data_IF_273721499196
#
_entry.id   IF_273721499196
#
_cell.length_a   1.000
_cell.length_b   1.000
_cell.length_c   1.000
_cell.angle_alpha   90.00
_cell.angle_beta   90.00
_cell.angle_gamma   90.00
#
_symmetry.space_group_name_H-M   'P 1'
#
loop_
_entity.id
_entity.type
_entity.pdbx_description
1 polymer ?
#
# COMPACT_ATOMS: atom_id res chain seq x y z
N UNK A 1 -1.02 -22.87 21.01
CA UNK A 1 -2.02 -22.00 20.24
C UNK A 1 -3.48 -23.28 19.97
N UNK A 2 -4.44 -22.52 20.54
CA UNK A 2 -5.76 -23.67 20.07
C UNK A 2 -6.48 -22.58 19.02
N UNK A 3 -6.91 -22.91 17.93
CA UNK A 3 -7.32 -22.20 16.99
C UNK A 3 -8.75 -22.93 16.72
N UNK A 4 -9.98 -22.63 16.91
CA UNK A 4 -11.46 -23.29 16.87
C UNK A 4 -12.48 -22.43 15.67
N UNK A 5 -12.67 -23.04 14.99
CA UNK A 5 -13.85 -22.45 13.79
C UNK A 5 -15.20 -22.62 14.19
N UNK A 6 -15.96 -21.91 15.31
CA UNK A 6 -17.44 -22.07 15.36
C UNK A 6 -18.33 -20.77 15.63
N UNK A 7 -19.38 -21.49 14.67
CA UNK A 7 -20.49 -20.42 14.45
C UNK A 7 -19.93 -18.89 13.69
N UNK A 8 -19.22 -18.97 12.86
CA UNK A 8 -18.61 -18.01 11.91
C UNK A 8 -17.76 -17.08 12.70
N UNK A 9 -17.01 -17.70 13.27
CA UNK A 9 -16.04 -16.99 14.39
C UNK A 9 -14.04 -17.92 14.63
N UNK A 10 -13.74 -17.20 14.31
CA UNK A 10 -11.94 -17.74 14.95
C UNK A 10 -12.04 -17.51 16.12
N UNK A 11 -12.04 -18.72 16.79
CA UNK A 11 -11.90 -18.30 18.22
C UNK A 11 -10.34 -18.56 18.17
N UNK A 12 -9.54 -17.97 18.76
CA UNK A 12 -8.18 -17.98 18.72
C UNK A 12 -7.45 -18.14 20.43
N UNK A 13 -7.61 -18.65 21.04
CA UNK A 13 -7.07 -18.72 22.75
C UNK A 13 -5.78 -18.93 22.86
N UNK A 14 -5.39 -18.55 23.46
CA UNK A 14 -4.04 -17.99 24.24
C UNK A 14 -3.79 -18.06 25.69
N UNK A 15 -3.18 -17.83 26.48
CA UNK A 15 -3.33 -18.80 28.03
C UNK A 15 -3.24 -17.40 28.53
N UNK A 16 -3.56 -16.01 28.16
CA UNK A 16 -3.67 -15.02 28.56
C UNK A 16 -4.70 -14.46 28.08
N UNK A 17 -5.54 -14.64 27.04
CA UNK A 17 -6.53 -14.24 26.38
C UNK A 17 -8.09 -14.81 25.38
N UNK A 18 -8.92 -14.69 25.14
CA UNK A 18 -9.80 -15.57 23.95
C UNK A 18 -10.12 -14.23 23.97
N UNK A 19 -9.76 -14.09 22.15
CA UNK A 19 -10.29 -13.22 20.81
C UNK A 19 -10.97 -14.08 20.48
N UNK A 20 -12.00 -13.38 19.80
CA UNK A 20 -12.52 -14.08 18.94
C UNK A 20 -12.92 -13.05 17.40
N UNK A 21 -12.17 -13.17 16.65
CA UNK A 21 -12.43 -12.66 15.01
C UNK A 21 -13.25 -13.51 14.46
N UNK A 22 -14.39 -12.24 13.53
CA UNK A 22 -15.06 -13.23 12.64
C UNK A 22 -14.93 -12.78 11.26
N UNK A 23 -15.36 -14.08 10.63
CA UNK A 23 -14.79 -14.04 9.52
C UNK A 23 -14.93 -13.10 8.26
N UNK A 24 -16.34 -12.26 8.99
CA UNK A 24 -16.60 -10.43 8.42
C UNK A 24 -15.22 -9.54 8.18
N UNK A 25 -14.88 -9.54 9.86
CA UNK A 25 -13.55 -8.37 9.94
C UNK A 25 -12.51 -9.16 9.05
N UNK A 26 -11.98 -10.26 9.01
CA UNK A 26 -10.74 -10.52 8.14
C UNK A 26 -10.84 -10.43 6.96
N UNK A 27 -12.35 -10.68 6.16
CA UNK A 27 -12.40 -10.22 4.72
C UNK A 27 -12.75 -8.98 4.82
N UNK A 28 -13.21 -8.29 5.37
CA UNK A 28 -13.04 -6.55 5.81
C UNK A 28 -12.08 -5.89 5.45
N UNK A 29 -10.61 -6.30 6.21
CA UNK A 29 -9.85 -6.08 6.41
C UNK A 29 -9.09 -6.48 5.40
N UNK A 30 -8.89 -7.77 4.49
CA UNK A 30 -8.27 -7.96 3.28
C UNK A 30 -8.51 -7.24 2.16
N UNK A 31 -9.99 -7.11 2.18
CA UNK A 31 -10.89 -6.27 1.29
C UNK A 31 -10.62 -4.34 1.40
N UNK A 32 -9.87 -4.09 2.72
CA UNK A 32 -9.36 -2.54 2.65
C UNK A 32 -8.28 -2.70 2.26
N UNK A 33 -7.16 -3.75 2.42
CA UNK A 33 -5.86 -3.81 1.95
C UNK A 33 -5.92 -3.39 0.67
N UNK A 34 -6.94 -4.35 -0.29
CA UNK A 34 -7.07 -4.20 -1.79
C UNK A 34 -7.34 -2.89 -2.32
N UNK A 35 -8.73 -1.99 -1.55
CA UNK A 35 -8.85 -1.04 -1.50
C UNK A 35 -7.98 0.24 -1.75
N UNK A 36 -7.26 -0.38 -0.52
CA UNK A 36 -5.44 0.95 -0.30
C UNK A 36 -4.53 0.70 -1.75
N UNK A 37 -4.51 -0.33 -2.20
CA UNK A 37 -3.59 -0.65 -3.03
C UNK A 37 -4.14 0.07 -4.43
N UNK A 38 -5.58 -0.27 -4.57
CA UNK A 38 -5.54 0.42 -5.83
C UNK A 38 -5.81 2.27 -5.88
N UNK A 39 -6.35 2.50 -4.33
CA UNK A 39 -6.14 4.22 -4.77
C UNK A 39 -4.68 4.66 -4.40
N UNK A 40 -3.98 3.99 -3.91
CA UNK A 40 -2.37 4.37 -4.31
C UNK A 40 -1.49 4.07 -5.47
N UNK A 41 -2.53 2.87 -6.30
CA UNK A 41 -1.68 2.82 -7.73
C UNK A 41 -2.32 4.05 -8.40
N UNK A 42 -3.69 4.56 -8.37
CA UNK A 42 -4.21 5.81 -8.64
C UNK A 42 -3.55 6.87 -8.33
N UNK A 43 -3.43 7.60 -7.07
CA UNK A 43 -2.42 8.03 -6.87
C UNK A 43 -1.21 8.49 -7.66
N UNK A 44 -0.20 7.38 -7.68
CA UNK A 44 0.84 7.18 -8.21
C UNK A 44 0.86 7.22 -10.16
N UNK A 45 -0.46 6.91 -10.39
CA UNK A 45 -0.75 7.30 -11.63
C UNK A 45 -0.88 8.99 -12.16
N UNK A 46 -2.07 9.46 -11.21
CA UNK A 46 -2.05 10.71 -11.38
C UNK A 46 -1.05 11.84 -11.47
N UNK A 47 0.09 11.29 -9.96
CA UNK A 47 1.14 12.35 -9.57
C UNK A 47 2.07 12.18 -11.39
N UNK A 48 2.34 10.94 -11.51
CA UNK A 48 3.17 10.87 -12.56
C UNK A 48 2.87 11.52 -13.43
N UNK A 49 1.23 11.21 -14.11
CA UNK A 49 1.03 12.08 -15.48
C UNK A 49 0.96 13.72 -15.10
N UNK A 50 0.82 14.29 -14.02
CA UNK A 50 0.58 15.39 -13.29
C UNK A 50 2.42 16.28 -13.66
N UNK A 51 3.13 15.31 -12.89
CA UNK A 51 4.46 15.78 -13.02
C UNK A 51 5.28 15.92 -14.22
N UNK A 52 4.72 14.88 -15.10
CA UNK A 52 5.49 14.53 -16.75
C UNK A 52 4.61 16.07 -17.47
N UNK A 53 3.59 16.00 -17.33
CA UNK A 53 2.98 17.60 -17.90
C UNK A 53 3.38 18.94 -17.43
N UNK A 54 3.49 19.25 -16.11
CA UNK A 54 4.34 20.24 -15.74
C UNK A 54 6.13 20.19 -16.30
N UNK A 55 6.58 18.94 -16.13
CA UNK A 55 7.94 19.21 -16.75
C UNK A 55 8.04 19.51 -18.23
N UNK A 56 7.02 19.22 -19.01
CA UNK A 56 6.90 19.49 -20.57
C UNK A 56 6.00 20.71 -20.35
N UNK A 57 6.48 21.53 -19.63
CA UNK A 57 5.42 22.88 -19.38
C UNK A 57 6.64 23.81 -19.46
N UNK A 58 7.07 24.89 -20.59
CA UNK A 58 7.78 25.48 -21.08
C UNK A 58 9.33 25.58 -21.65
N UNK A 59 9.33 24.26 -22.19
CA UNK A 59 10.31 23.77 -23.13
C UNK A 59 10.40 22.74 -23.99
N UNK A 60 11.03 23.02 -24.99
CA UNK A 60 11.06 21.69 -25.83
C UNK A 60 11.93 21.03 -25.80
N UNK A 61 11.35 19.31 -25.74
CA UNK A 61 12.95 18.46 -25.65
C UNK A 61 13.62 18.72 -26.82
N UNK A 62 15.27 19.07 -26.42
CA UNK A 62 16.04 18.74 -27.09
C UNK A 62 16.42 17.09 -28.05
N UNK A 63 16.37 17.42 -29.16
CA UNK A 63 16.82 16.47 -30.05
C UNK A 63 18.23 15.86 -30.29
N UNK A 64 18.93 16.83 -29.68
CA UNK A 64 20.51 16.72 -29.69
C UNK A 64 21.21 16.27 -28.40
N UNK A 65 20.33 15.70 -27.53
CA UNK A 65 21.16 15.50 -25.71
C UNK A 65 21.77 14.10 -25.58
N UNK A 66 22.39 13.90 -24.99
CA UNK A 66 22.42 12.65 -24.77
C UNK A 66 21.69 11.82 -23.74
N UNK A 67 21.62 10.38 -23.78
CA UNK A 67 21.03 8.99 -23.84
C UNK A 67 20.49 9.45 -22.12
N UNK A 68 21.88 9.86 -21.21
CA UNK A 68 21.63 10.18 -19.93
C UNK A 68 20.92 11.26 -19.55
N UNK A 69 20.62 12.27 -20.56
CA UNK A 69 19.37 13.38 -20.23
C UNK A 69 17.90 12.90 -20.12
N UNK A 70 17.50 12.07 -21.41
CA UNK A 70 16.58 11.21 -21.61
C UNK A 70 16.29 10.41 -20.66
N UNK A 71 16.78 9.34 -20.15
CA UNK A 71 17.04 8.72 -18.95
C UNK A 71 16.35 9.60 -17.72
N UNK A 72 17.00 10.50 -17.54
CA UNK A 72 16.87 11.55 -16.48
C UNK A 72 15.33 12.13 -16.38
N UNK A 73 15.32 12.98 -18.05
CA UNK A 73 13.87 13.54 -18.01
C UNK A 73 12.75 12.56 -17.72
N UNK A 74 12.64 11.37 -18.36
CA UNK A 74 11.52 10.13 -17.79
C UNK A 74 11.65 9.70 -16.54
N UNK A 75 12.68 9.50 -15.96
CA UNK A 75 12.70 8.15 -14.28
C UNK A 75 12.46 9.06 -13.79
N UNK A 76 12.41 11.08 -13.55
CA UNK A 76 12.34 11.96 -12.69
C UNK A 76 11.18 11.96 -11.98
N UNK A 77 10.01 12.01 -12.96
CA UNK A 77 8.58 12.10 -12.79
C UNK A 77 8.55 10.47 -11.82
N UNK A 78 8.85 9.73 -12.28
CA UNK A 78 8.81 8.13 -12.07
C UNK A 78 8.90 8.03 -10.61
N UNK A 79 10.60 8.55 -10.22
CA UNK A 79 11.15 8.32 -9.12
C UNK A 79 10.54 9.40 -7.85
N UNK A 80 9.32 10.85 -8.46
CA UNK A 80 9.13 11.01 -7.92
C UNK A 80 7.47 10.69 -7.18
N UNK A 81 7.07 10.33 -8.37
CA UNK A 81 5.76 9.66 -7.89
C UNK A 81 6.03 8.75 -7.45
N UNK A 82 6.84 7.91 -7.38
CA UNK A 82 7.31 6.96 -6.62
C UNK A 82 7.21 6.74 -5.43
N UNK A 83 8.09 7.30 -4.92
CA UNK A 83 9.06 8.23 -3.47
C UNK A 83 7.00 8.18 -3.01
N UNK A 84 6.38 9.51 -3.20
CA UNK A 84 5.65 10.36 -2.82
C UNK A 84 4.34 8.94 -2.31
N UNK A 85 3.98 8.22 -3.68
CA UNK A 85 3.22 6.85 -3.61
C UNK A 85 3.55 5.64 -2.17
N UNK A 86 4.83 5.65 -2.23
CA UNK A 86 5.92 4.53 -1.27
C UNK A 86 5.15 5.08 0.20
N UNK A 87 5.69 6.54 0.65
CA UNK A 87 5.35 6.88 1.60
C UNK A 87 4.08 7.15 1.89
N UNK A 88 3.24 6.88 1.17
CA UNK A 88 1.72 7.28 1.48
C UNK A 88 1.31 5.91 1.80
N UNK A 89 1.80 5.49 0.97
CA UNK A 89 1.23 3.68 1.29
C UNK A 89 1.94 3.01 2.87
N UNK A 90 3.38 3.83 3.06
CA UNK A 90 3.59 3.52 4.63
C UNK A 90 2.78 3.70 5.66
N UNK A 91 2.51 4.81 5.34
CA UNK A 91 1.45 5.81 6.20
C UNK A 91 0.19 5.38 6.43
N UNK A 92 -0.58 4.18 5.19
CA UNK A 92 -1.59 3.95 5.22
C UNK A 92 -1.84 2.41 5.70
N UNK A 93 -0.37 1.51 5.40
CA UNK A 93 -0.65 0.24 6.15
C UNK A 93 -0.92 -0.41 7.13
N UNK A 94 -0.94 0.72 8.29
CA UNK A 94 -0.74 0.49 9.68
C UNK A 94 -2.56 -0.86 9.55
N UNK A 95 -1.65 -1.55 10.16
CA UNK A 95 -2.85 -2.54 10.44
C UNK A 95 -3.70 -2.35 11.58
N UNK A 96 -4.86 -2.44 11.68
CA UNK A 96 -5.82 -2.30 13.03
C UNK A 96 -5.28 -2.82 14.08
N UNK A 97 -5.26 -2.16 15.59
CA UNK A 97 -4.80 -2.94 16.64
C UNK A 97 -4.95 -4.46 16.86
N UNK A 98 -6.53 -4.56 16.10
CA UNK A 98 -6.68 -6.08 16.79
C UNK A 98 -5.84 -7.27 15.69
N UNK A 99 -5.86 -6.73 14.09
CA UNK A 99 -5.42 -7.65 13.54
C UNK A 99 -3.68 -7.38 14.00
N UNK A 100 -2.84 -6.52 14.41
CA UNK A 100 -2.09 -6.77 14.84
C UNK A 100 -1.55 -7.45 15.99
N UNK A 101 -2.46 -7.47 17.07
CA UNK A 101 -2.30 -8.77 17.88
C UNK A 101 -2.72 -9.91 17.78
N UNK A 102 -3.21 -10.53 17.07
CA UNK A 102 -3.45 -11.66 16.10
C UNK A 102 -2.73 -12.09 15.31
N UNK A 103 -1.50 -11.11 14.56
CA UNK A 103 -0.14 -11.62 14.48
C UNK A 103 0.84 -11.79 14.93
N UNK A 104 0.57 -11.06 16.06
CA UNK A 104 1.90 -11.35 17.11
C UNK A 104 1.65 -12.88 17.71
N UNK A 105 0.14 -13.47 17.50
CA UNK A 105 -0.03 -14.95 17.82
C UNK A 105 0.39 -15.84 16.95
N UNK A 106 -0.10 -15.91 15.90
CA UNK A 106 0.33 -16.62 14.72
C UNK A 106 1.88 -16.11 14.41
N UNK A 107 2.64 -15.74 15.27
CA UNK A 107 3.91 -15.40 15.05
C UNK A 107 4.92 -16.50 15.45
N UNK A 108 4.38 -17.16 16.70
CA UNK A 108 4.81 -17.66 17.59
C UNK A 108 5.69 -19.29 16.80
#
# INVERSE_FOLDING_TARGET
MKWSYTNGKLNVSSDELDQQFTLKELIAEASRHQAYRKKILALFCLLTVSLFLMQSYGGDLPSDASVYFYIGYFATPLIIAGLISSITYFLMRKPPKQVRKLKKYFRS
#
